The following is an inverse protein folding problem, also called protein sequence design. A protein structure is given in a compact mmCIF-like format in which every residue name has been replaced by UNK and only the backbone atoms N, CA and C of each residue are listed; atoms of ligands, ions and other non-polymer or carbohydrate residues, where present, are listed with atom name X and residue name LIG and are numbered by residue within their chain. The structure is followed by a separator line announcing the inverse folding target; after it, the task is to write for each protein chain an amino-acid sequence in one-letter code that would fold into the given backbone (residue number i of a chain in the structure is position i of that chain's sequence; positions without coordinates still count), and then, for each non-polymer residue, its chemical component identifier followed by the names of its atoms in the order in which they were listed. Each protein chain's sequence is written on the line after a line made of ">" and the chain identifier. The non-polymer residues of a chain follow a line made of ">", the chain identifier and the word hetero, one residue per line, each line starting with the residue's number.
data_IF_584040970143
#
_entry.id   IF_584040970143
#
_cell.length_a   1.000
_cell.length_b   1.000
_cell.length_c   1.000
_cell.angle_alpha   90.00
_cell.angle_beta   90.00
_cell.angle_gamma   90.00
#
_symmetry.space_group_name_H-M   'P 1'
#
loop_
_entity.id
_entity.type
_entity.pdbx_description
1 polymer ?
#
# COMPACT_ATOMS: atom_id res chain seq x y z
N UNK A 1 5.95 -17.91 -1.16
CA UNK A 1 5.93 -16.95 -1.88
C UNK A 1 6.13 -15.82 -1.51
N UNK A 2 6.99 -14.46 -2.22
CA UNK A 2 7.40 -13.67 -1.63
C UNK A 2 5.97 -12.23 -2.28
N UNK A 3 5.72 -11.84 -1.02
CA UNK A 3 4.89 -10.80 -1.24
C UNK A 3 5.67 -9.34 -1.09
N UNK A 4 5.06 -8.99 -2.31
CA UNK A 4 5.62 -7.43 -2.57
C UNK A 4 4.36 -6.24 -1.81
N UNK A 5 4.35 -5.76 -0.72
CA UNK A 5 3.63 -4.23 -0.42
C UNK A 5 4.13 -3.16 -1.10
N UNK A 6 2.59 -2.69 -1.18
CA UNK A 6 2.77 -1.53 -2.17
C UNK A 6 1.10 -0.73 -1.99
N UNK A 7 0.70 0.35 -2.77
CA UNK A 7 -0.38 1.03 -2.65
C UNK A 7 -0.87 1.46 -3.68
N UNK A 8 -1.62 1.77 -4.62
CA UNK A 8 -2.48 2.66 -5.38
C UNK A 8 -3.03 3.88 -4.92
N UNK A 9 -2.28 5.09 -5.67
CA UNK A 9 -2.95 6.30 -5.22
C UNK A 9 -3.58 7.16 -6.66
N UNK A 10 -4.17 7.83 -6.36
CA UNK A 10 -4.62 8.66 -7.37
C UNK A 10 -4.63 10.26 -6.54
N UNK A 11 -3.91 10.51 -6.91
CA UNK A 11 -3.55 12.04 -6.26
C UNK A 11 -4.66 13.08 -7.21
N UNK A 12 -4.87 14.05 -6.65
CA UNK A 12 -6.35 15.03 -6.95
C UNK A 12 -5.98 16.12 -8.19
N UNK A 13 -4.92 15.86 -9.20
CA UNK A 13 -4.69 16.29 -10.72
C UNK A 13 -4.74 15.25 -11.29
N UNK A 14 -5.15 13.71 -11.13
CA UNK A 14 -5.61 12.44 -11.95
C UNK A 14 -4.59 11.79 -12.45
N UNK A 15 -3.45 12.32 -11.38
CA UNK A 15 -2.15 11.28 -11.95
C UNK A 15 -2.32 10.18 -10.74
N UNK A 16 -2.40 8.51 -11.82
CA UNK A 16 -2.46 7.88 -11.13
C UNK A 16 -1.17 6.92 -10.56
N UNK A 17 -0.82 6.22 -9.31
CA UNK A 17 0.51 5.68 -9.41
C UNK A 17 0.46 4.60 -8.56
N UNK A 18 1.36 3.37 -8.89
CA UNK A 18 1.44 2.50 -7.86
C UNK A 18 2.57 2.53 -7.07
N UNK A 19 2.58 2.58 -5.30
CA UNK A 19 3.83 2.66 -4.71
C UNK A 19 4.49 1.21 -4.71
N UNK A 20 5.49 0.92 -4.41
CA UNK A 20 5.83 -0.43 -4.40
C UNK A 20 6.84 -0.27 -2.82
N UNK A 21 7.11 -0.89 -2.13
CA UNK A 21 8.05 -1.21 -1.24
C UNK A 21 9.37 -2.18 -1.13
N UNK A 22 10.62 -1.09 -1.35
CA UNK A 22 11.87 -1.70 -1.92
C UNK A 22 12.20 -2.45 -0.52
N UNK A 23 12.33 -1.34 0.87
CA UNK A 23 13.01 -1.37 2.37
C UNK A 23 12.19 -1.39 3.68
N UNK A 24 12.62 -1.32 4.43
CA UNK A 24 11.64 -0.87 5.85
C UNK A 24 11.30 0.47 5.69
N UNK A 25 12.58 1.25 5.35
CA UNK A 25 12.35 3.24 5.38
C UNK A 25 11.28 3.11 4.26
N UNK A 26 11.00 2.87 3.04
CA UNK A 26 10.22 2.70 2.16
C UNK A 26 9.21 2.41 2.72
N UNK A 27 8.65 1.56 3.47
CA UNK A 27 7.31 1.25 4.35
C UNK A 27 6.77 2.44 4.90
N UNK A 28 7.65 2.81 5.86
CA UNK A 28 7.00 3.90 6.91
C UNK A 28 6.84 4.90 6.33
N UNK A 29 7.73 5.50 4.98
CA UNK A 29 6.91 6.40 4.01
C UNK A 29 5.70 5.94 3.28
N UNK A 30 5.35 4.67 2.98
CA UNK A 30 4.24 4.65 2.63
C UNK A 30 3.02 4.71 3.44
N UNK A 31 3.39 4.34 4.66
CA UNK A 31 2.12 4.55 5.93
C UNK A 31 1.97 6.15 5.86
N UNK A 32 3.21 6.77 6.18
CA UNK A 32 3.30 8.14 6.40
C UNK A 32 1.93 9.06 5.56
N UNK A 33 2.53 8.71 3.78
CA UNK A 33 2.17 9.12 2.75
C UNK A 33 0.02 8.60 2.78
N UNK A 34 -0.40 7.38 3.43
CA UNK A 34 -1.27 6.80 3.63
C UNK A 34 -1.98 7.81 4.63
N UNK A 35 -1.45 7.81 5.68
CA UNK A 35 -2.02 8.56 7.19
C UNK A 35 -1.89 10.05 6.56
N UNK A 36 -1.55 10.49 6.06
CA UNK A 36 -1.59 12.22 5.45
C UNK A 36 -2.56 12.18 4.22
N UNK A 37 -2.64 11.09 3.70
CA UNK A 37 -3.98 11.51 2.65
C UNK A 37 -5.37 11.13 2.79
N UNK A 38 -5.50 10.34 4.37
CA UNK A 38 -6.63 9.62 5.11
C UNK A 38 -7.02 10.46 6.32
N UNK A 39 -6.55 11.70 6.68
CA UNK A 39 -5.98 12.24 7.26
C UNK A 39 -6.46 13.97 6.84
N UNK A 40 -6.42 14.26 5.73
CA UNK A 40 -6.61 15.30 4.64
C UNK A 40 -7.94 15.65 4.72
N UNK A 41 -8.91 14.27 4.83
CA UNK A 41 -10.64 14.93 4.24
C UNK A 41 -11.21 13.95 5.97
N UNK A 42 -12.66 14.07 5.48
CA UNK A 42 -13.06 12.95 6.61
C UNK A 42 -13.64 11.83 6.65
N UNK A 43 -13.75 11.01 7.15
CA UNK A 43 -13.93 9.12 6.96
C UNK A 43 -14.38 8.96 5.64
N UNK A 44 -13.81 8.00 5.33
CA UNK A 44 -13.67 6.80 4.04
C UNK A 44 -13.34 7.67 3.12
N UNK A 45 -13.16 8.64 2.87
CA UNK A 45 -12.24 9.50 1.62
C UNK A 45 -10.88 9.04 1.84
N UNK A 46 -9.94 9.82 0.95
CA UNK A 46 -8.81 10.17 0.76
C UNK A 46 -8.57 11.40 -0.26
N UNK A 47 -7.64 12.16 0.21
CA UNK A 47 -6.70 13.36 -0.75
C UNK A 47 -5.57 13.59 -0.60
N UNK A 48 -4.77 13.21 -1.20
CA UNK A 48 -3.66 13.29 -1.65
C UNK A 48 -2.80 14.38 -2.90
N UNK A 49 -2.22 15.31 -2.60
CA UNK A 49 -1.71 15.93 -3.70
C UNK A 49 0.28 15.89 -4.03
N UNK A 50 0.07 16.37 -5.20
CA UNK A 50 1.59 16.21 -5.27
C UNK A 50 2.47 16.84 -4.74
N UNK A 51 2.01 18.21 -3.81
CA UNK A 51 2.41 18.94 -2.70
C UNK A 51 2.76 17.95 -1.27
N UNK A 52 1.90 17.11 -1.19
CA UNK A 52 1.88 15.82 -0.22
C UNK A 52 3.74 15.21 -0.10
N UNK A 53 3.27 14.62 -1.31
CA UNK A 53 4.57 13.87 -1.87
C UNK A 53 5.10 14.53 -1.90
N UNK A 54 5.77 15.46 -2.40
CA UNK A 54 7.30 16.76 -2.27
C UNK A 54 7.12 16.45 -0.92
N UNK A 55 6.46 17.21 0.18
CA UNK A 55 6.87 17.45 1.41
C UNK A 55 7.22 16.11 2.33
N UNK A 56 6.82 14.73 1.84
CA UNK A 56 7.34 13.78 2.29
C UNK A 56 8.57 13.21 2.19
N UNK A 57 8.87 13.40 0.79
CA UNK A 57 9.92 12.70 0.33
C UNK A 57 11.17 14.05 -0.51
N UNK A 58 10.73 15.36 -0.20
CA UNK A 58 11.94 15.98 -1.10
C UNK A 58 13.16 15.99 -0.18
N UNK A 59 13.06 15.89 0.55
CA UNK A 59 14.97 15.91 1.39
C UNK A 59 15.02 14.69 1.74
N UNK A 60 14.74 13.51 0.97
CA UNK A 60 15.22 12.07 0.97
C UNK A 60 15.64 12.01 -0.68
N UNK A 61 17.09 11.32 -0.12
CA UNK A 61 17.44 11.01 -1.91
C UNK A 61 17.12 9.94 -2.36
N UNK A 62 16.74 10.26 -3.43
CA UNK A 62 15.75 9.07 -4.50
C UNK A 62 16.36 7.39 -3.88
N UNK A 63 17.80 7.49 -4.01
CA UNK A 63 18.47 6.20 -4.14
C UNK A 63 18.59 5.70 -2.34
N UNK A 64 17.59 6.12 -1.35
CA UNK A 64 17.47 5.96 -0.33
C UNK A 64 15.92 5.91 -0.17
N UNK A 65 15.34 6.17 -0.56
CA UNK A 65 13.38 6.26 -0.35
C UNK A 65 12.84 5.53 0.21
N UNK A 66 13.81 4.40 -0.63
CA UNK A 66 13.28 2.85 -0.54
C UNK A 66 11.74 2.46 -0.76
N UNK A 67 11.41 3.19 -2.20
CA UNK A 67 9.99 2.91 -2.67
C UNK A 67 9.84 3.21 -4.18
N UNK A 68 9.53 2.24 -5.17
CA UNK A 68 9.71 2.39 -6.32
C UNK A 68 7.86 3.06 -6.48
N UNK A 69 7.91 3.91 -7.58
CA UNK A 69 6.87 4.36 -8.35
C UNK A 69 6.23 3.73 -9.91
N UNK A 70 5.36 2.82 -9.74
CA UNK A 70 4.78 2.72 -10.92
C UNK A 70 4.17 3.53 -11.63
N UNK A 71 4.13 4.16 -12.54
CA UNK A 71 3.17 5.36 -12.81
C UNK A 71 2.10 4.63 -14.07
N UNK A 72 0.57 4.76 -13.59
CA UNK A 72 -0.16 4.65 -14.77
C UNK A 72 -0.93 5.16 -15.52
N UNK A 73 -0.40 5.39 -17.05
CA UNK A 73 -0.50 6.56 -17.66
C UNK A 73 -2.20 6.20 -17.83
N UNK A 74 -3.08 7.46 -17.57
CA UNK A 74 -4.69 7.25 -18.72
C UNK A 74 -4.36 6.92 -19.87
N UNK A 75 -5.80 6.66 -20.94
CA UNK A 75 -6.18 6.67 -22.20
C UNK A 75 -5.04 7.72 -22.94
N UNK A 76 -5.25 8.91 -22.45
CA UNK A 76 -4.47 9.83 -23.03
C UNK A 76 -3.22 10.02 -21.96
N UNK A 77 -2.15 10.09 -22.95
CA UNK A 77 -0.85 10.02 -21.82
C UNK A 77 -0.27 11.39 -21.49
N UNK A 78 -0.75 11.99 -20.62
CA UNK A 78 -0.07 13.39 -20.34
C UNK A 78 1.21 13.19 -19.29
N UNK A 79 2.44 13.20 -20.39
CA UNK A 79 3.53 13.25 -20.20
C UNK A 79 4.19 14.19 -19.17
N UNK A 80 3.30 15.02 -18.43
CA UNK A 80 3.94 15.78 -17.20
C UNK A 80 3.87 15.05 -16.33
N UNK A 81 2.95 14.49 -15.96
CA UNK A 81 2.62 13.37 -14.80
C UNK A 81 4.12 12.55 -14.35
N UNK A 82 4.92 11.98 -15.79
CA UNK A 82 5.36 10.78 -15.83
C UNK A 82 6.82 11.66 -15.70
N UNK A 83 7.23 12.99 -16.05
CA UNK A 83 8.20 13.79 -15.44
C UNK A 83 8.26 14.43 -13.94
N UNK A 84 7.30 14.65 -13.75
CA UNK A 84 7.13 14.95 -12.41
C UNK A 84 7.61 13.70 -11.45
N UNK A 85 6.64 12.55 -11.76
CA UNK A 85 7.31 11.34 -11.08
C UNK A 85 8.72 11.02 -11.25
N UNK A 86 9.19 11.48 -12.10
CA UNK A 86 10.53 11.26 -12.19
C UNK A 86 11.35 11.90 -11.22
N UNK A 87 10.86 13.60 -11.31
CA UNK A 87 11.49 14.73 -10.36
C UNK A 87 11.71 14.24 -9.22
N UNK A 88 10.69 13.56 -8.59
CA UNK A 88 10.07 12.69 -6.98
C UNK A 88 11.15 11.91 -7.04
N UNK A 89 10.93 10.51 -7.65
CA UNK A 89 11.96 9.58 -7.88
C UNK A 89 12.59 8.76 -8.55
N UNK A 90 13.51 9.55 -9.27
CA UNK A 90 14.28 9.48 -10.03
C UNK A 90 14.73 8.08 -10.68
N UNK A 91 15.33 7.28 -10.87
CA UNK A 91 15.68 6.41 -11.45
C UNK A 91 14.75 5.37 -11.14
N UNK A 92 13.91 5.35 -10.30
CA UNK A 92 13.03 4.41 -9.27
C UNK A 92 11.60 4.59 -9.93
N UNK A 93 11.19 5.77 -10.89
CA UNK A 93 9.70 5.67 -11.52
C UNK A 93 10.01 4.84 -12.47
N UNK A 94 9.15 4.46 -12.81
CA UNK A 94 8.72 3.47 -14.10
C UNK A 94 7.52 3.35 -14.77
N UNK A 95 7.16 3.27 -16.09
CA UNK A 95 6.17 3.43 -16.16
C UNK A 95 5.31 1.87 -16.54
N UNK A 96 4.23 1.77 -16.07
CA UNK A 96 3.51 0.55 -15.93
C UNK A 96 2.87 0.43 -17.36
N UNK A 97 2.88 -0.84 -17.96
CA UNK A 97 1.94 -1.09 -19.60
C UNK A 97 1.12 -2.24 -18.92
N UNK A 98 -0.31 -1.98 -19.06
CA UNK A 98 -1.37 -2.61 -18.55
C UNK A 98 -1.98 -2.95 -20.29
N UNK A 99 -2.20 -4.41 -20.08
CA UNK A 99 -2.94 -4.86 -21.31
C UNK A 99 -4.00 -6.03 -21.23
N UNK A 100 -5.09 -5.69 -21.38
CA UNK A 100 -6.12 -6.30 -21.01
C UNK A 100 -7.04 -7.06 -21.89
N UNK A 101 -6.05 -7.81 -23.12
CA UNK A 101 -7.17 -7.85 -24.72
C UNK A 101 -8.27 -7.09 -25.30
N UNK A 102 -7.98 -5.79 -25.07
CA UNK A 102 -8.83 -5.01 -25.91
C UNK A 102 -8.30 -4.81 -27.29
N UNK A 103 -9.18 -4.10 -27.97
CA UNK A 103 -8.63 -4.37 -29.65
C UNK A 103 -7.84 -3.18 -29.68
N UNK A 104 -7.61 -2.30 -29.09
CA UNK A 104 -6.62 -1.10 -29.31
C UNK A 104 -5.17 -1.37 -28.30
N UNK A 105 -4.87 -2.53 -27.67
CA UNK A 105 -3.97 -3.03 -26.61
C UNK A 105 -2.60 -3.12 -27.62
N UNK A 106 -2.40 -3.29 -28.72
CA UNK A 106 -1.13 -2.82 -29.80
C UNK A 106 -1.00 -1.47 -30.02
N UNK A 107 -1.85 -0.72 -30.18
CA UNK A 107 -1.97 1.09 -30.76
C UNK A 107 -1.37 1.49 -29.20
N UNK A 108 -2.08 1.14 -28.07
CA UNK A 108 -1.92 1.79 -26.53
C UNK A 108 -0.39 1.25 -26.32
N UNK A 109 0.15 0.19 -26.48
CA UNK A 109 1.57 -0.63 -26.20
C UNK A 109 2.21 0.27 -27.11
N UNK A 110 2.41 0.66 -28.47
CA UNK A 110 3.35 1.65 -29.08
C UNK A 110 3.42 2.63 -28.26
N UNK A 111 2.22 3.28 -28.10
CA UNK A 111 2.32 4.80 -27.82
C UNK A 111 3.50 5.18 -26.26
N UNK A 112 2.53 3.63 -25.18
CA UNK A 112 3.17 3.98 -23.94
C UNK A 112 4.72 3.51 -24.15
N UNK A 113 5.30 2.35 -24.78
CA UNK A 113 7.11 2.34 -25.16
C UNK A 113 7.53 3.42 -26.16
N UNK A 114 6.76 4.23 -26.72
CA UNK A 114 7.28 5.68 -27.54
C UNK A 114 7.29 6.75 -26.15
N UNK A 115 6.21 6.86 -25.74
CA UNK A 115 6.28 7.71 -24.10
C UNK A 115 7.26 7.38 -23.01
N UNK A 116 7.39 6.28 -22.98
CA UNK A 116 8.35 5.40 -22.23
C UNK A 116 10.07 5.75 -22.88
N UNK A 117 9.79 5.78 -23.58
CA UNK A 117 11.38 6.37 -24.77
C UNK A 117 11.53 7.78 -24.43
N UNK A 118 11.10 8.53 -24.75
CA UNK A 118 10.74 10.03 -24.95
C UNK A 118 10.96 10.23 -23.28
N UNK A 119 11.22 10.10 -22.35
CA UNK A 119 10.78 10.18 -20.81
C UNK A 119 12.33 9.31 -20.30
N UNK A 120 13.23 8.44 -20.64
CA UNK A 120 13.59 7.56 -20.29
C UNK A 120 13.02 6.83 -19.16
N UNK A 121 12.06 6.73 -19.19
CA UNK A 121 11.75 5.74 -18.31
C UNK A 121 11.07 4.77 -18.85
N UNK A 122 11.75 3.79 -18.02
CA UNK A 122 11.55 2.44 -17.81
C UNK A 122 10.33 1.19 -17.89
N UNK A 123 9.46 1.00 -18.87
CA UNK A 123 8.12 0.28 -19.18
C UNK A 123 8.67 -1.02 -18.19
N UNK A 124 7.30 -1.31 -17.68
CA UNK A 124 7.25 -2.55 -16.70
C UNK A 124 5.59 -3.29 -17.36
N UNK A 125 5.64 -4.62 -17.35
CA UNK A 125 4.53 -5.39 -17.44
C UNK A 125 3.78 -5.19 -16.10
N UNK A 126 2.64 -4.77 -16.04
CA UNK A 126 1.76 -4.74 -15.40
C UNK A 126 0.00 -5.53 -15.54
N UNK A 127 -0.91 -5.96 -14.36
CA UNK A 127 -1.73 -6.55 -15.01
C UNK A 127 -2.96 -6.06 -14.47
N UNK A 128 -3.10 -4.81 -13.26
CA UNK A 128 -3.93 -4.50 -12.27
C UNK A 128 -5.01 -5.80 -12.06
N UNK A 129 -4.47 -6.68 -11.46
CA UNK A 129 -5.70 -7.85 -11.18
C UNK A 129 -6.45 -7.04 -10.15
N UNK A 130 -7.61 -7.64 -10.19
CA UNK A 130 -8.93 -7.28 -9.45
C UNK A 130 -9.59 -8.99 -8.64
N UNK A 131 -8.78 -10.27 -9.95
CA UNK A 131 -9.50 -11.69 -10.05
C UNK A 131 -8.48 -12.77 -9.95
N UNK A 132 -8.71 -13.57 -8.99
CA UNK A 132 -7.87 -14.77 -9.13
C UNK A 132 -7.84 -15.55 -10.59
N UNK A 133 -9.03 -15.94 -11.12
CA UNK A 133 -9.64 -16.58 -12.65
C UNK A 133 -11.11 -15.57 -13.05
N UNK A 134 -10.60 -16.02 -14.11
CA UNK A 134 -11.46 -14.98 -15.31
C UNK A 134 -13.17 -15.50 -14.88
N UNK A 135 -13.61 -16.49 -14.37
CA UNK A 135 -15.01 -16.66 -13.63
C UNK A 135 -15.46 -15.82 -12.45
N UNK A 136 -14.63 -15.23 -11.97
CA UNK A 136 -14.85 -14.53 -10.98
C UNK A 136 -14.86 -12.93 -11.23
N UNK A 137 -15.32 -12.87 -12.83
CA UNK A 137 -15.76 -11.57 -13.25
C UNK A 137 -17.37 -11.37 -12.83
N UNK A 138 -18.35 -11.96 -12.37
CA UNK A 138 -19.69 -11.39 -11.94
C UNK A 138 -19.29 -11.00 -10.52
N UNK A 139 -18.60 -11.81 -9.45
CA UNK A 139 -18.33 -11.55 -8.03
C UNK A 139 -17.31 -9.97 -8.03
N UNK A 140 -16.91 -9.65 -9.03
CA UNK A 140 -15.76 -8.46 -9.04
C UNK A 140 -16.94 -7.61 -9.50
N UNK A 141 -18.06 -7.59 -10.55
CA UNK A 141 -19.30 -7.05 -11.09
C UNK A 141 -19.69 -6.63 -9.75
N UNK A 142 -20.34 -7.73 -8.94
CA UNK A 142 -21.25 -7.55 -7.86
C UNK A 142 -20.70 -6.68 -7.17
N UNK A 143 -19.56 -6.97 -6.32
CA UNK A 143 -18.86 -6.21 -6.04
C UNK A 143 -18.83 -4.32 -5.71
N UNK A 144 -18.29 -3.91 -6.98
CA UNK A 144 -18.89 -2.75 -7.95
C UNK A 144 -19.97 -1.91 -7.62
N UNK A 145 -20.73 -3.21 -7.91
CA UNK A 145 -22.20 -2.19 -7.60
C UNK A 145 -22.76 -2.25 -6.22
N UNK A 146 -21.94 -2.88 -5.35
CA UNK A 146 -22.29 -2.91 -3.51
C UNK A 146 -21.49 -1.71 -3.31
N UNK A 147 -20.37 -1.42 -3.88
CA UNK A 147 -19.49 -0.28 -4.11
C UNK A 147 -19.81 1.27 -4.24
N UNK A 148 -20.93 1.58 -4.81
CA UNK A 148 -21.81 2.37 -5.91
C UNK A 148 -23.08 2.36 -5.51
N UNK A 149 -23.48 1.53 -4.95
CA UNK A 149 -24.76 1.25 -3.98
C UNK A 149 -25.57 1.55 -5.06
N UNK A 150 -25.39 0.85 -5.86
CA UNK A 150 -26.41 0.76 -7.73
C UNK A 150 -26.57 -0.73 -8.00
N UNK A 151 -27.80 -1.11 -8.72
CA UNK A 151 -28.08 -2.38 -9.46
C UNK A 151 -27.01 -2.03 -10.25
N UNK A 152 -26.75 -3.61 -10.78
CA UNK A 152 -26.03 -4.06 -11.68
C UNK A 152 -26.13 -3.12 -13.16
N UNK A 153 -27.41 -3.15 -13.20
CA UNK A 153 -27.61 -2.54 -14.47
C UNK A 153 -27.18 -1.57 -15.09
N UNK A 154 -27.04 -0.84 -13.57
CA UNK A 154 -26.70 0.90 -13.89
C UNK A 154 -25.27 0.87 -13.54
N UNK A 155 -24.64 0.22 -13.24
CA UNK A 155 -23.29 0.41 -13.48
C UNK A 155 -22.13 0.30 -14.28
N UNK A 156 -22.88 0.42 -15.91
CA UNK A 156 -21.66 -0.17 -16.64
C UNK A 156 -20.88 0.79 -16.77
N UNK A 157 -20.50 1.73 -16.67
CA UNK A 157 -19.78 3.09 -17.19
C UNK A 157 -18.53 2.55 -15.47
N UNK A 158 -18.80 2.08 -14.45
CA UNK A 158 -17.71 1.63 -13.95
C UNK A 158 -17.37 -0.04 -13.92
N UNK A 159 -17.84 -0.94 -14.68
CA UNK A 159 -17.69 -2.07 -14.49
C UNK A 159 -16.07 -1.87 -15.48
N UNK A 160 -15.80 -3.19 -15.58
CA UNK A 160 -14.37 -3.37 -16.79
C UNK A 160 -15.42 -4.03 -17.76
N UNK A 161 -13.93 -3.96 -18.54
CA UNK A 161 -15.28 -4.16 -20.09
C UNK A 161 -14.76 -5.71 -20.56
N UNK A 162 -14.40 -6.16 -19.63
CA UNK A 162 -13.63 -7.59 -19.95
C UNK A 162 -13.42 -8.55 -18.34
N UNK A 163 -12.98 -9.94 -18.68
CA UNK A 163 -12.71 -10.72 -17.54
C UNK A 163 -10.96 -10.33 -17.69
N UNK A 164 -10.23 -9.95 -18.00
CA UNK A 164 -8.67 -9.94 -18.02
C UNK A 164 -8.29 -9.15 -17.14
N UNK A 165 -8.64 -8.78 -16.00
CA UNK A 165 -7.94 -8.42 -14.77
C UNK A 165 -7.84 -9.81 -13.82
N UNK A 166 -7.16 -10.90 -14.50
CA UNK A 166 -7.05 -12.08 -13.26
C UNK A 166 -5.69 -12.39 -13.17
N UNK A 167 -5.25 -13.09 -12.18
CA UNK A 167 -3.93 -13.90 -12.10
C UNK A 167 -3.66 -14.79 -13.83
N UNK A 168 -2.74 -14.63 -14.19
CA UNK A 168 -2.02 -14.96 -15.19
C UNK A 168 -1.47 -16.29 -15.41
N UNK A 169 -1.51 -17.43 -15.75
CA UNK A 169 0.03 -18.03 -16.09
C UNK A 169 1.25 -17.37 -16.88
N UNK A 170 2.69 -18.01 -16.40
CA UNK A 170 3.26 -16.81 -16.79
C UNK A 170 4.09 -17.23 -18.52
N UNK A 171 3.20 -18.13 -19.02
CA UNK A 171 2.58 -18.05 -20.68
C UNK A 171 2.02 -17.82 -20.87
N UNK A 172 0.99 -17.68 -20.61
CA UNK A 172 -0.19 -16.34 -20.81
C UNK A 172 0.34 -15.02 -20.84
N UNK A 173 1.31 -14.41 -19.76
CA UNK A 173 1.99 -13.71 -19.80
C UNK A 173 2.62 -13.12 -21.03
N UNK A 174 3.47 -14.15 -21.32
CA UNK A 174 4.74 -13.69 -22.15
C UNK A 174 3.86 -13.92 -23.69
N UNK A 175 2.64 -14.50 -23.93
CA UNK A 175 1.90 -13.87 -25.16
C UNK A 175 1.29 -12.87 -25.52
N UNK A 176 0.92 -11.84 -23.91
CA UNK A 176 0.53 -10.59 -24.32
C UNK A 176 1.71 -9.76 -24.34
N UNK A 177 2.51 -9.40 -23.24
CA UNK A 177 3.52 -8.72 -22.98
C UNK A 177 4.99 -8.72 -24.01
N UNK A 178 5.64 -7.72 -24.72
CA UNK A 178 6.99 -8.19 -24.83
C UNK A 178 7.69 -8.65 -24.09
N UNK A 179 8.98 -9.82 -23.89
CA UNK A 179 9.86 -9.96 -23.34
C UNK A 179 10.50 -9.09 -22.60
N UNK A 180 11.06 -8.14 -23.18
CA UNK A 180 11.30 -6.96 -22.30
C UNK A 180 10.90 -6.50 -21.03
N UNK A 181 9.61 -6.35 -21.22
CA UNK A 181 8.52 -5.57 -20.14
C UNK A 181 8.59 -6.87 -18.97
N UNK A 182 8.38 -7.86 -19.25
CA UNK A 182 8.49 -8.95 -18.34
C UNK A 182 9.81 -9.11 -17.51
N UNK A 183 10.42 -8.95 -18.22
CA UNK A 183 11.75 -9.02 -17.25
C UNK A 183 12.18 -7.88 -16.66
N UNK A 184 11.76 -6.45 -16.90
CA UNK A 184 11.90 -5.47 -16.49
C UNK A 184 11.20 -5.47 -14.90
N UNK A 185 9.89 -5.79 -15.28
CA UNK A 185 8.93 -6.31 -13.81
C UNK A 185 9.94 -7.37 -12.85
N UNK A 186 10.26 -8.23 -13.31
CA UNK A 186 11.19 -9.80 -12.72
C UNK A 186 12.34 -8.92 -11.91
N UNK A 187 13.31 -8.08 -12.82
CA UNK A 187 13.88 -7.31 -12.08
C UNK A 187 13.34 -6.40 -11.27
N UNK A 188 12.36 -5.40 -10.89
CA UNK A 188 11.88 -4.45 -10.18
C UNK A 188 11.63 -5.15 -8.75
N UNK A 189 10.75 -6.55 -8.94
CA UNK A 189 10.34 -7.43 -7.85
C UNK A 189 11.36 -8.06 -7.14
N UNK A 190 12.57 -8.43 -7.76
CA UNK A 190 14.06 -8.73 -6.89
C UNK A 190 14.09 -7.74 -6.15
N UNK A 191 14.36 -6.31 -6.49
CA UNK A 191 14.82 -5.06 -5.96
C UNK A 191 13.71 -4.66 -4.68
N UNK A 192 12.48 -4.95 -4.72
CA UNK A 192 11.63 -4.85 -3.55
C UNK A 192 11.82 -6.53 -2.33
N UNK A 193 12.59 -5.82 -1.36
CA UNK A 193 13.46 -7.04 -0.45
C UNK A 193 12.23 -7.10 1.05
N UNK A 194 11.56 -5.94 1.01
CA UNK A 194 10.99 -5.77 2.18
C UNK A 194 9.93 -7.04 2.89
N UNK A 195 9.96 -7.51 4.00
CA UNK A 195 9.09 -8.63 4.57
C UNK A 195 8.13 -8.46 5.60
N UNK A 196 6.84 -8.03 5.79
CA UNK A 196 6.40 -7.90 6.89
C UNK A 196 6.18 -8.56 8.33
N UNK A 197 6.52 -10.02 7.83
CA UNK A 197 6.83 -10.09 9.34
C UNK A 197 8.59 -10.69 9.87
N UNK A 198 9.54 -10.87 8.88
CA UNK A 198 10.39 -10.31 9.64
C UNK A 198 11.16 -8.22 9.98
N UNK A 199 10.25 -8.21 9.31
CA UNK A 199 11.34 -6.53 8.67
C UNK A 199 10.60 -5.23 9.72
N UNK A 200 9.50 -5.96 10.36
CA UNK A 200 8.35 -5.13 11.25
C UNK A 200 8.38 -5.47 12.63
N UNK A 201 9.28 -4.98 13.69
CA UNK A 201 9.50 -4.82 15.00
C UNK A 201 8.58 -4.24 15.82
N UNK A 202 7.15 -4.33 16.20
CA UNK A 202 6.81 -3.41 17.23
C UNK A 202 7.08 -2.94 18.25
N UNK A 203 7.55 -1.95 18.76
CA UNK A 203 8.11 -1.13 19.83
C UNK A 203 7.17 -0.60 20.36
N UNK A 204 6.55 -0.84 21.97
CA UNK A 204 5.69 -0.18 22.73
C UNK A 204 6.56 1.15 22.98
N UNK A 205 5.36 2.46 22.81
CA UNK A 205 5.69 3.74 23.26
C UNK A 205 6.19 3.82 24.91
N UNK A 206 8.06 4.10 25.09
CA UNK A 206 8.67 4.18 26.07
C UNK A 206 8.62 5.37 27.08
N UNK A 207 7.89 6.26 26.25
CA UNK A 207 7.54 7.78 26.57
C UNK A 207 6.12 7.81 27.38
N UNK A 208 5.18 7.20 27.39
CA UNK A 208 4.17 6.80 27.70
C UNK A 208 4.30 6.45 29.68
N UNK A 209 5.80 5.97 29.83
CA UNK A 209 6.08 5.71 31.20
C UNK A 209 6.88 6.82 32.22
N UNK A 210 6.27 7.22 32.92
CA UNK A 210 7.55 8.55 33.78
C UNK A 210 8.63 7.92 34.56
N UNK A 211 9.26 8.95 34.65
CA UNK A 211 10.96 9.18 35.03
C UNK A 211 10.73 8.13 36.47
N UNK A 212 11.60 7.38 37.14
CA UNK A 212 11.92 6.85 37.78
C UNK A 212 10.76 5.31 37.62
N UNK A 213 10.28 5.13 36.52
CA UNK A 213 8.86 3.64 36.73
C UNK A 213 10.17 2.96 35.12
N UNK A 214 9.96 1.61 35.61
CA UNK A 214 9.50 0.91 34.53
C UNK A 214 8.08 0.17 33.69
N UNK A 215 7.89 0.04 32.48
CA UNK A 215 7.01 -0.14 32.03
C UNK A 215 5.96 -1.63 33.20
N UNK A 216 6.70 -2.14 33.38
CA UNK A 216 6.05 -3.53 34.85
C UNK A 216 5.96 -2.44 35.61
N UNK A 217 6.93 -2.06 36.04
CA UNK A 217 6.01 -1.18 37.60
C UNK A 217 5.13 0.02 37.25
N UNK A 218 5.35 0.54 36.27
CA UNK A 218 4.10 1.48 36.25
C UNK A 218 2.54 0.97 35.27
N UNK A 219 2.72 0.04 34.64
CA UNK A 219 1.56 -0.66 34.38
C UNK A 219 1.11 -1.11 35.66
N UNK A 220 1.60 -1.97 37.05
CA UNK A 220 1.04 -2.01 38.18
C UNK A 220 0.66 -1.15 38.36
N UNK A 221 1.41 -0.23 38.90
CA UNK A 221 0.78 1.31 39.39
C UNK A 221 -0.62 1.53 39.31
N UNK A 222 -0.75 1.83 37.69
CA UNK A 222 -2.23 1.80 37.12
C UNK A 222 -3.08 1.15 37.07
N UNK A 223 -2.88 -0.45 37.17
CA UNK A 223 -4.02 -1.30 37.75
C UNK A 223 -4.35 -1.01 39.54
N UNK A 224 -3.31 -0.71 40.47
CA UNK A 224 -3.69 -0.57 41.55
C UNK A 224 -4.36 0.64 41.88
N UNK A 225 -4.14 1.59 41.68
CA UNK A 225 -5.33 2.79 41.31
C UNK A 225 -6.53 2.68 40.85
N UNK A 226 -6.60 1.76 39.24
CA UNK A 226 -8.00 1.62 39.02
C UNK A 226 -8.46 0.55 39.60
N UNK A 227 -7.83 -0.49 40.33
CA UNK A 227 -8.63 -1.19 41.43
C UNK A 227 -9.35 -0.13 42.73
N UNK A 228 -8.31 0.31 43.10
CA UNK A 228 -9.13 1.40 44.39
C UNK A 228 -10.33 2.00 44.22
N UNK A 229 -10.24 2.72 42.51
CA UNK A 229 -11.40 3.52 41.87
C UNK A 229 -12.46 2.60 42.04
N UNK A 230 -12.67 1.73 41.49
CA UNK A 230 -13.91 0.32 41.00
C UNK A 230 -14.10 -0.42 42.30
N UNK A 231 -13.01 -0.23 43.40
CA UNK A 231 -13.71 -1.15 44.72
C UNK A 231 -13.53 -0.38 45.63
N UNK A 232 -14.12 0.82 46.11
CA UNK A 232 -13.59 1.62 46.89
C UNK A 232 -13.85 0.82 48.55
N UNK A 233 -14.50 0.12 48.70
CA UNK A 233 -14.32 -0.71 49.96
C UNK A 233 -13.94 -2.17 50.37
N UNK A 234 -12.72 -2.15 49.29
CA UNK A 234 -12.47 -3.17 49.62
C UNK A 234 -12.14 -4.37 48.05
N UNK A 235 -11.03 -4.25 47.26
CA UNK A 235 -10.99 -5.58 46.13
C UNK A 235 -11.08 -6.73 47.02
N UNK A 236 -11.42 -7.66 45.87
CA UNK A 236 -12.41 -9.18 46.82
C UNK A 236 -10.93 -9.95 45.98
N UNK A 237 -10.25 -10.36 47.23
CA UNK A 237 -9.23 -11.83 46.89
C UNK A 237 -9.30 -12.49 45.47
N UNK A 238 -10.34 -12.99 44.80
CA UNK A 238 -10.36 -13.76 43.65
C UNK A 238 -9.92 -12.51 42.62
N UNK A 239 -10.32 -10.90 42.29
CA UNK A 239 -9.82 -10.50 41.23
C UNK A 239 -8.92 -9.77 41.88
N UNK A 240 -8.17 -10.12 42.99
CA UNK A 240 -6.21 -9.70 43.11
C UNK A 240 -5.52 -10.83 42.79
N UNK A 241 -5.61 -11.92 42.85
CA UNK A 241 -5.04 -13.34 42.48
C UNK A 241 -5.13 -12.99 41.14
N UNK A 242 -6.46 -12.78 40.14
CA UNK A 242 -6.46 -13.05 38.45
C UNK A 242 -5.52 -11.27 38.17
N UNK A 243 -5.66 -10.87 38.68
CA UNK A 243 -4.64 -9.16 38.24
C UNK A 243 -3.68 -9.99 38.16
N UNK A 244 -2.86 -10.52 39.47
CA UNK A 244 -1.79 -10.68 39.43
C UNK A 244 -0.95 -11.36 38.40
N UNK A 245 -2.13 -12.49 38.96
CA UNK A 245 -1.60 -13.66 37.02
C UNK A 245 -1.39 -13.12 36.11
N UNK A 246 -2.42 -12.17 35.45
CA UNK A 246 -2.52 -11.57 34.61
C UNK A 246 -1.66 -10.49 34.08
N UNK A 247 -0.77 -9.95 35.13
CA UNK A 247 0.57 -8.88 35.51
C UNK A 247 1.79 -9.74 35.07
N UNK A 248 1.61 -10.85 35.61
CA UNK A 248 3.19 -11.97 35.69
C UNK A 248 3.12 -12.14 33.99
N UNK A 249 2.03 -12.76 33.40
CA UNK A 249 2.03 -13.36 31.97
C UNK A 249 2.39 -12.37 31.29
N UNK A 250 1.91 -10.66 31.26
CA UNK A 250 2.45 -9.99 30.56
C UNK A 250 3.95 -9.37 30.80
N UNK A 251 4.40 -9.48 32.04
CA UNK A 251 5.70 -9.49 32.00
C UNK A 251 6.45 -10.77 31.06
N UNK A 252 6.14 -11.74 31.05
CA UNK A 252 6.80 -12.59 31.11
C UNK A 252 6.87 -12.54 29.08
N UNK A 253 5.73 -12.51 29.11
CA UNK A 253 5.73 -11.82 27.52
C UNK A 253 6.26 -10.66 26.81
N UNK A 254 6.56 -9.76 28.12
CA UNK A 254 6.96 -8.65 27.68
C UNK A 254 6.29 -7.56 26.83
N UNK A 255 4.81 -7.53 27.58
CA UNK A 255 3.58 -6.52 26.64
C UNK A 255 3.27 -5.27 27.61
N UNK A 256 4.47 -4.98 28.55
CA UNK A 256 3.86 -3.88 29.14
C UNK A 256 3.69 -2.42 28.67
#
# INVERSE_FOLDING_TARGET
>A
LKLIVGSEFTLVCGLKCVLLVETAAGYTRLCELITTARRAVDKKGYRLTRQDVERLLSDVDPAVCGLFALWLPAREIDETQGRWLQSVFGDRAHMAVELHREQDDAARLARLLESAARLAMVPVAAGDVHMDVRRRRALQDTMTAIRHVAPLAECGEHLFRNGERHLRTRRALGNIYPRALIDAAVALARRCRFDLKRDIHYRYPAELVPAGHTPTTWLRELTERGMRERWPEGVPDSVVDQIDGELALIEELQYE
#
